data_IF_329402053211
#
_entry.id   IF_329402053211
#
_cell.length_a   1.000
_cell.length_b   1.000
_cell.length_c   1.000
_cell.angle_alpha   90.00
_cell.angle_beta   90.00
_cell.angle_gamma   90.00
#
_symmetry.space_group_name_H-M   'P 1'
#
loop_
_entity.id
_entity.type
_entity.pdbx_description
1 polymer ?
#
# COMPACT_ATOMS: atom_id res chain seq x y z
N UNK A 1 -1.38 -13.03 3.65
CA UNK A 1 -0.58 -11.87 3.72
C UNK A 1 -0.79 -11.14 2.47
N UNK A 2 -0.67 -11.37 1.30
CA UNK A 2 -0.72 -10.54 0.22
C UNK A 2 -1.79 -9.30 0.42
N UNK A 3 -2.53 -9.93 1.07
CA UNK A 3 -4.20 -8.87 1.57
C UNK A 3 -3.50 -7.74 2.19
N UNK A 4 -2.76 -7.87 3.29
CA UNK A 4 -2.19 -7.05 3.60
C UNK A 4 -0.86 -5.93 3.63
N UNK A 5 -0.40 -6.60 2.74
CA UNK A 5 0.84 -5.71 1.88
C UNK A 5 0.20 -4.55 0.70
N UNK A 6 -1.11 -5.28 -0.03
CA UNK A 6 -2.01 -4.81 -0.86
C UNK A 6 -2.58 -3.59 0.59
N UNK A 7 -3.03 -3.52 1.36
CA UNK A 7 -3.69 -2.41 2.25
C UNK A 7 -2.30 -1.73 2.24
N UNK A 8 -1.10 -2.11 2.91
CA UNK A 8 -0.45 -0.97 3.39
C UNK A 8 0.02 -0.26 2.09
N UNK A 9 0.11 -0.85 0.98
CA UNK A 9 0.21 -0.22 -0.25
C UNK A 9 -0.82 0.98 -0.72
N UNK A 10 -2.04 0.58 -0.25
CA UNK A 10 -3.27 1.87 -0.13
C UNK A 10 -2.71 2.55 0.57
N UNK A 11 -2.92 2.38 1.90
CA UNK A 11 -2.09 3.79 2.77
C UNK A 11 -1.38 4.11 2.53
N UNK A 12 -0.34 3.77 1.87
CA UNK A 12 1.38 4.40 1.31
C UNK A 12 0.44 5.57 0.43
N UNK A 13 -0.41 5.17 -0.57
CA UNK A 13 -0.67 6.21 -1.83
C UNK A 13 -2.25 7.21 -0.67
N UNK A 14 -2.53 6.56 0.09
CA UNK A 14 -3.35 7.80 0.54
C UNK A 14 -2.44 8.47 1.41
N UNK A 15 -1.44 7.98 2.07
CA UNK A 15 -0.80 8.98 2.81
C UNK A 15 -0.18 10.39 2.16
N UNK A 16 0.80 9.74 0.99
CA UNK A 16 1.14 10.85 0.23
C UNK A 16 0.51 11.42 -1.21
N UNK A 17 -0.45 11.25 -0.99
CA UNK A 17 -1.42 11.76 -2.21
C UNK A 17 -2.15 12.80 -2.05
N UNK A 18 -3.48 11.79 -0.94
CA UNK A 18 -4.18 13.02 -0.07
C UNK A 18 -3.87 13.25 1.22
N UNK A 19 -3.28 12.95 1.71
CA UNK A 19 -2.83 13.22 3.40
C UNK A 19 -3.58 12.32 4.04
N UNK A 20 -3.02 11.99 5.17
CA UNK A 20 -3.66 11.08 6.28
C UNK A 20 -3.54 12.22 7.50
N UNK A 21 -4.57 13.51 7.60
CA UNK A 21 -4.50 14.11 8.76
C UNK A 21 -4.64 13.67 10.22
N UNK A 22 -5.83 13.02 9.87
CA UNK A 22 -6.55 12.33 10.83
C UNK A 22 -6.37 11.29 12.11
N UNK A 23 -4.58 10.89 11.69
CA UNK A 23 -3.44 10.64 12.88
C UNK A 23 -2.82 11.45 13.44
N UNK A 24 -4.06 12.44 14.32
CA UNK A 24 -3.08 12.72 15.15
C UNK A 24 -2.74 12.15 16.32
N UNK A 25 -2.27 12.85 17.88
CA UNK A 25 -1.67 12.51 18.92
C UNK A 25 -2.55 11.72 19.50
N UNK A 26 -2.30 10.56 19.77
CA UNK A 26 -3.57 9.14 20.61
C UNK A 26 -4.55 10.31 21.51
N UNK A 27 -4.27 11.42 21.77
CA UNK A 27 -5.86 11.91 22.61
C UNK A 27 -6.25 13.47 22.11
N UNK A 28 -6.29 13.20 20.56
CA UNK A 28 -6.64 14.14 20.03
C UNK A 28 -8.19 13.74 19.40
N UNK A 29 -9.57 14.75 19.55
CA UNK A 29 -10.27 13.96 19.16
C UNK A 29 -10.72 13.41 17.99
N UNK A 30 -11.60 12.52 17.75
CA UNK A 30 -11.31 11.58 16.12
C UNK A 30 -12.36 12.36 15.43
N UNK A 31 -11.78 12.74 13.83
CA UNK A 31 -12.22 13.56 13.46
C UNK A 31 -13.53 13.12 12.34
N UNK A 32 -14.31 13.89 11.65
CA UNK A 32 -15.95 13.54 11.57
C UNK A 32 -15.95 12.76 10.21
N UNK A 33 -14.51 12.33 9.45
CA UNK A 33 -14.48 11.21 8.29
C UNK A 33 -13.32 10.52 8.91
N UNK A 34 -13.22 9.49 9.90
CA UNK A 34 -12.00 8.99 9.83
C UNK A 34 -11.54 8.16 9.21
N UNK A 35 -10.62 7.69 8.50
CA UNK A 35 -9.63 7.12 7.54
C UNK A 35 -10.02 6.02 7.80
N UNK A 36 -10.72 4.79 6.69
CA UNK A 36 -11.44 3.62 7.04
C UNK A 36 -10.02 2.54 7.15
N UNK A 37 -8.75 3.11 7.21
CA UNK A 37 -7.89 1.78 7.39
C UNK A 37 -6.37 3.13 8.57
N UNK A 38 -7.41 3.30 9.16
CA UNK A 38 -6.48 4.50 10.68
C UNK A 38 -5.30 3.58 10.90
N UNK A 39 -5.82 2.32 11.52
CA UNK A 39 -4.20 1.79 12.76
C UNK A 39 -3.30 1.12 10.86
N UNK A 40 -3.51 0.99 10.28
CA UNK A 40 -2.35 0.99 8.90
C UNK A 40 -1.94 2.43 9.05
N UNK A 41 -2.87 3.20 8.80
CA UNK A 41 -1.83 4.43 8.08
C UNK A 41 -0.98 4.97 8.93
N UNK A 42 -1.72 4.68 10.45
CA UNK A 42 -0.92 5.41 11.55
C UNK A 42 0.65 4.41 11.89
N UNK A 43 0.31 3.31 11.67
CA UNK A 43 1.70 2.48 11.70
C UNK A 43 2.61 3.07 10.70
N UNK A 44 1.93 3.12 9.33
CA UNK A 44 3.10 3.44 8.16
C UNK A 44 3.26 4.91 8.81
N UNK A 45 2.55 5.56 8.82
CA UNK A 45 3.57 7.23 9.45
C UNK A 45 4.36 6.82 10.24
N UNK A 46 4.42 6.62 10.98
CA UNK A 46 5.76 5.98 12.14
C UNK A 46 6.79 5.53 11.37
N UNK A 47 7.11 4.30 10.46
CA UNK A 47 7.31 3.84 9.46
C UNK A 47 8.39 5.14 8.55
N UNK A 48 7.57 5.88 8.09
CA UNK A 48 7.86 6.64 7.72
C UNK A 48 8.74 8.05 8.06
N UNK A 49 8.18 8.44 9.06
CA UNK A 49 8.78 9.53 10.35
C UNK A 49 10.09 8.57 10.49
N UNK A 50 10.36 7.19 10.74
CA UNK A 50 11.48 6.73 10.86
C UNK A 50 12.26 6.45 9.89
N UNK A 51 11.71 6.15 8.73
CA UNK A 51 12.56 6.18 7.70
C UNK A 51 13.40 7.33 7.84
N UNK A 52 12.56 8.86 7.33
CA UNK A 52 13.32 9.76 7.20
C UNK A 52 14.49 10.39 8.44
N UNK A 53 14.21 10.03 9.43
CA UNK A 53 15.24 10.23 10.28
C UNK A 53 16.39 9.26 10.60
N UNK A 54 16.64 7.88 10.48
CA UNK A 54 17.42 6.88 10.76
C UNK A 54 18.47 7.19 9.84
N UNK A 55 19.55 7.15 10.33
CA UNK A 55 21.06 7.10 9.73
C UNK A 55 21.12 5.68 9.44
N UNK A 56 20.55 4.73 9.69
CA UNK A 56 20.73 3.27 8.74
C UNK A 56 19.71 2.86 7.84
N UNK A 57 19.42 3.73 7.30
CA UNK A 57 18.27 3.37 5.91
C UNK A 57 19.24 2.84 4.42
N UNK A 58 20.58 3.23 4.38
CA UNK A 58 21.11 2.21 3.46
C UNK A 58 21.61 0.87 4.01
N UNK A 59 21.45 0.21 2.36
CA UNK A 59 22.01 -1.20 2.46
C UNK A 59 23.58 -1.19 2.80
N UNK A 60 24.19 -0.21 2.38
CA UNK A 60 25.84 -0.37 1.87
C UNK A 60 26.60 -0.18 4.06
N UNK A 61 25.29 0.32 4.88
CA UNK A 61 25.87 -0.30 6.35
C UNK A 61 25.85 -1.51 7.10
N UNK A 62 27.10 -1.86 7.45
CA UNK A 62 26.91 -3.52 8.01
C UNK A 62 25.44 -3.80 8.81
N UNK A 63 24.93 -2.96 9.49
CA UNK A 63 23.70 -3.23 10.17
C UNK A 63 22.21 -2.34 9.49
N UNK A 64 21.76 -3.10 8.50
CA UNK A 64 20.51 -2.41 7.68
C UNK A 64 19.64 -2.17 9.18
N UNK A 65 18.95 -0.97 9.35
CA UNK A 65 17.28 -1.35 10.14
C UNK A 65 16.43 -1.94 9.62
N UNK A 66 15.89 -3.07 10.17
CA UNK A 66 14.70 -3.64 9.54
C UNK A 66 13.12 -2.66 9.49
N UNK A 67 12.91 -1.95 10.30
CA UNK A 67 11.76 -0.76 10.07
C UNK A 67 12.47 0.00 8.78
N UNK A 68 13.38 0.41 8.57
CA UNK A 68 13.80 0.89 7.06
C UNK A 68 13.53 0.03 6.19
N UNK A 69 14.29 -1.36 6.16
CA UNK A 69 14.00 -2.50 5.16
C UNK A 69 12.64 -2.62 4.60
N UNK A 70 11.64 -2.79 5.81
CA UNK A 70 10.68 -3.10 5.20
C UNK A 70 9.70 -2.02 4.29
N UNK A 71 9.91 -1.15 5.19
CA UNK A 71 9.68 0.75 4.54
C UNK A 71 10.04 0.57 2.91
N UNK A 72 11.81 0.08 2.60
CA UNK A 72 11.87 0.59 1.31
C UNK A 72 11.27 -0.89 0.53
N UNK A 73 11.12 -2.14 1.13
CA UNK A 73 10.55 -3.14 0.44
C UNK A 73 9.53 -2.90 -0.26
N UNK A 74 8.63 -1.88 0.44
CA UNK A 74 6.95 -1.68 0.21
C UNK A 74 7.66 -0.13 -1.28
N UNK A 75 7.92 0.89 -0.54
CA UNK A 75 8.65 2.02 -1.60
C UNK A 75 8.46 0.95 -3.27
N UNK A 76 9.91 -0.14 -3.19
CA UNK A 76 10.26 -0.68 -4.31
C UNK A 76 8.79 -1.85 -4.93
N UNK A 77 8.03 -1.79 -4.25
CA UNK A 77 6.61 -2.60 -4.33
C UNK A 77 5.77 -1.45 -5.28
N UNK A 78 5.66 -0.58 -4.36
CA UNK A 78 4.96 0.71 -5.68
C UNK A 78 5.74 1.02 -6.24
N UNK A 79 6.61 1.28 -6.99
CA UNK A 79 7.55 1.41 -7.86
C UNK A 79 7.01 0.17 -8.83
N UNK A 80 7.09 -0.71 -8.79
CA UNK A 80 6.86 -2.29 -9.13
C UNK A 80 5.40 -1.88 -10.23
N UNK A 81 5.13 -1.59 -9.44
CA UNK A 81 3.14 -1.55 -10.07
C UNK A 81 3.14 0.10 -10.41
N UNK A 82 3.95 1.26 -10.20
CA UNK A 82 3.24 2.33 -10.53
C UNK A 82 3.88 2.53 -12.08
N UNK A 83 2.41 2.75 -12.84
CA UNK A 83 2.08 3.01 -14.31
C UNK A 83 3.04 4.55 -14.52
N UNK A 84 3.24 5.42 -13.68
CA UNK A 84 3.41 6.61 -14.05
C UNK A 84 4.55 7.29 -12.83
N UNK A 85 6.08 7.19 -13.00
CA UNK A 85 6.55 7.26 -11.85
C UNK A 85 7.03 8.93 -12.06
N UNK A 86 6.64 9.90 -13.39
CA UNK A 86 7.40 10.94 -13.42
C UNK A 86 6.24 11.93 -12.35
N UNK A 87 4.81 11.46 -12.27
CA UNK A 87 3.62 12.49 -11.36
C UNK A 87 3.70 11.87 -10.09
N UNK A 88 4.56 10.68 -9.93
CA UNK A 88 3.96 10.15 -8.59
C UNK A 88 4.49 10.43 -7.52
N UNK A 89 3.80 10.97 -6.10
CA UNK A 89 3.58 11.14 -5.42
C UNK A 89 4.50 10.65 -3.98
N UNK A 90 5.03 9.19 -4.35
CA UNK A 90 5.36 8.31 -3.29
C UNK A 90 6.82 8.67 -3.41
N UNK A 91 7.74 8.87 -2.05
CA UNK A 91 8.89 8.47 -1.84
C UNK A 91 9.93 7.81 -2.64
N UNK A 92 10.79 8.18 -3.44
CA UNK A 92 11.85 7.02 -4.22
C UNK A 92 10.86 6.31 -5.44
N UNK A 93 9.86 6.34 -5.83
CA UNK A 93 8.90 5.71 -6.57
C UNK A 93 10.01 5.84 -8.29
N UNK A 94 10.24 7.26 -8.03
CA UNK A 94 10.49 7.54 -9.40
C UNK A 94 12.46 7.14 -9.81
N UNK A 95 13.14 6.66 -8.44
CA UNK A 95 14.42 6.12 -7.89
C UNK A 95 14.57 4.94 -8.39
N UNK A 96 13.52 4.03 -7.57
CA UNK A 96 13.56 2.44 -8.12
C UNK A 96 13.08 2.06 -9.66
N UNK A 97 12.10 3.10 -9.64
CA UNK A 97 11.76 3.12 -11.43
C UNK A 97 13.05 2.87 -12.29
N UNK A 98 13.78 3.48 -12.33
CA UNK A 98 14.60 3.53 -13.34
C UNK A 98 15.91 2.58 -12.89
N UNK A 99 16.15 2.15 -11.87
CA UNK A 99 17.35 1.57 -11.11
C UNK A 99 16.68 -0.25 -11.57
N UNK A 100 15.45 0.01 -11.70
CA UNK A 100 14.41 -1.80 -12.24
C UNK A 100 14.63 -1.56 -13.37
N UNK A 101 14.99 -0.71 -14.44
CA UNK A 101 15.09 -0.57 -15.69
C UNK A 101 16.34 -1.00 -16.43
N UNK A 102 17.67 -0.38 -15.47
CA UNK A 102 19.11 -1.05 -15.33
C UNK A 102 19.37 -2.52 -15.29
N UNK A 103 18.45 -2.53 -14.10
CA UNK A 103 18.85 -4.03 -12.86
C UNK A 103 17.73 -5.11 -14.04
N UNK A 104 18.51 -6.18 -14.41
CA UNK A 104 17.22 -7.23 -14.80
C UNK A 104 16.33 -7.56 -13.61
N UNK A 105 15.21 -7.08 -13.51
CA UNK A 105 14.46 -7.26 -12.25
C UNK A 105 14.24 -9.06 -12.26
N UNK A 106 14.33 -9.64 -11.10
CA UNK A 106 14.14 -10.64 -10.36
C UNK A 106 12.96 -11.36 -10.47
N UNK A 107 12.70 -12.41 -11.15
CA UNK A 107 11.88 -13.06 -11.73
C UNK A 107 11.06 -12.92 -10.41
N UNK A 108 11.40 -13.55 -9.36
CA UNK A 108 10.50 -13.67 -8.15
C UNK A 108 9.96 -12.09 -6.97
N UNK A 109 10.73 -11.24 -7.26
CA UNK A 109 9.97 -9.94 -6.96
C UNK A 109 8.65 -9.48 -7.82
N UNK A 110 8.87 -9.62 -9.59
CA UNK A 110 7.85 -9.68 -10.34
C UNK A 110 6.67 -10.44 -9.92
N UNK A 111 7.14 -11.81 -9.75
CA UNK A 111 5.56 -12.22 -9.10
C UNK A 111 5.09 -12.21 -8.02
N UNK A 112 6.14 -11.78 -6.85
CA UNK A 112 5.41 -11.02 -5.99
C UNK A 112 4.31 -9.52 -5.84
N UNK A 113 4.57 -9.05 -7.35
CA UNK A 113 4.46 -7.77 -7.36
C UNK A 113 3.14 -8.30 -7.75
N UNK A 114 2.81 -9.11 -9.03
CA UNK A 114 1.59 -9.50 -9.25
C UNK A 114 0.44 -10.45 -8.82
N UNK A 115 1.08 -11.20 -7.43
CA UNK A 115 0.05 -11.79 -6.31
C UNK A 115 -0.41 -10.67 -5.69
N UNK A 116 -0.13 -9.54 -5.64
CA UNK A 116 0.19 -8.10 -4.61
C UNK A 116 -0.81 -7.56 -5.51
N UNK A 117 -0.72 -7.27 -6.91
CA UNK A 117 -1.82 -6.49 -7.78
C UNK A 117 -3.21 -7.23 -7.38
N UNK A 118 -2.75 -8.48 -7.87
CA UNK A 118 -4.16 -9.44 -7.82
C UNK A 118 -4.91 -9.66 -6.74
N UNK A 119 -3.99 -9.78 -5.31
CA UNK A 119 -4.80 -9.42 -3.99
C UNK A 119 -5.41 -7.79 -3.98
N UNK A 120 -4.93 -6.72 -4.06
CA UNK A 120 -5.43 -5.66 -4.29
C UNK A 120 -6.93 -5.59 -5.05
N UNK A 121 -6.81 -5.93 -6.34
CA UNK A 121 -8.32 -5.78 -7.29
C UNK A 121 -9.43 -6.84 -6.37
N UNK A 122 -8.72 -7.58 -6.23
CA UNK A 122 -10.16 -8.80 -5.32
C UNK A 122 -10.73 -8.75 -3.97
N UNK A 123 -9.53 -7.48 -3.06
CA UNK A 123 -9.88 -6.85 -2.32
C UNK A 123 -10.67 -5.87 -2.25
N UNK A 124 -10.73 -5.08 -3.52
CA UNK A 124 -11.37 -3.85 -4.02
C UNK A 124 -12.67 -4.81 -4.36
N UNK A 125 -12.96 -5.32 -5.12
CA UNK A 125 -14.44 -6.19 -5.71
C UNK A 125 -14.60 -6.44 -4.48
N UNK A 126 -14.14 -7.06 -3.14
CA UNK A 126 -14.97 -7.51 -2.19
C UNK A 126 -15.98 -6.72 -1.48
N UNK A 127 -15.34 -5.31 -1.84
CA UNK A 127 -15.79 -4.53 -0.85
C UNK A 127 -16.65 -3.75 -1.56
N UNK A 128 -17.06 -4.23 -2.50
CA UNK A 128 -18.13 -2.92 -3.34
C UNK A 128 -19.61 -3.33 -3.24
N UNK A 129 -20.15 -2.71 -2.65
CA UNK A 129 -21.99 -2.62 -2.97
C UNK A 129 -22.13 -3.54 -3.98
N UNK A 130 -23.18 -4.84 -3.67
CA UNK A 130 -23.62 -5.26 -4.80
C UNK A 130 -24.33 -4.86 -5.05
N UNK A 131 -24.98 -4.19 -6.31
CA UNK A 131 -26.40 -3.55 -6.58
C UNK A 131 -27.68 -4.02 -6.09
N UNK A 132 -28.92 -3.43 -5.50
CA UNK A 132 -29.60 -4.25 -5.26
C UNK A 132 -30.21 -4.72 -6.18
N UNK A 133 -30.52 -4.65 -7.30
CA UNK A 133 -30.67 -5.16 -8.90
C UNK A 133 -30.17 -6.67 -8.45
N UNK A 134 -28.87 -6.95 -8.70
CA UNK A 134 -28.23 -8.30 -8.93
C UNK A 134 -28.17 -9.12 -7.41
N UNK A 135 -28.63 -8.53 -6.28
CA UNK A 135 -28.56 -9.16 -5.07
C UNK A 135 -30.31 -9.53 -4.88
N UNK A 136 -31.18 -8.97 -5.61
CA UNK A 136 -32.54 -9.45 -6.11
C UNK A 136 -32.12 -10.82 -7.04
N UNK A 137 -31.60 -10.32 -7.75
CA UNK A 137 -31.80 -11.60 -9.23
C UNK A 137 -31.21 -13.11 -8.44
N UNK A 138 -29.88 -12.47 -7.63
CA UNK A 138 -29.38 -13.77 -7.04
C UNK A 138 -30.79 -14.72 -5.65
N UNK A 139 -31.25 -13.86 -5.16
CA UNK A 139 -32.14 -14.05 -4.34
C UNK A 139 -33.39 -15.01 -5.26
N UNK A 140 -33.82 -15.23 -6.43
CA UNK A 140 -34.52 -14.89 -7.51
C UNK A 140 -34.06 -16.72 -7.96
N UNK A 141 -32.42 -17.07 -8.10
CA UNK A 141 -32.03 -18.31 -8.43
C UNK A 141 -31.56 -19.10 -7.32
N UNK A 142 -31.71 -18.72 -6.19
CA UNK A 142 -31.62 -19.36 -5.24
C UNK A 142 -32.57 -20.32 -4.53
N UNK A 143 -33.98 -19.56 -4.55
CA UNK A 143 -34.92 -20.45 -4.35
C UNK A 143 -35.46 -21.12 -5.63
N UNK A 144 -34.89 -21.79 -6.31
CA UNK A 144 -34.93 -22.75 -7.51
C UNK A 144 -34.65 -24.24 -7.21
N UNK A 145 -33.70 -24.80 -5.75
CA UNK A 145 -33.46 -25.90 -5.28
C UNK A 145 -34.34 -26.87 -4.78
#
# INVERSE_FOLDING_TARGET
>A
MYRQLSEAMDCLQHICTEGCTDVGPHNSRRPDNPCMSFNTCEGLQLHIRHFATCGRKLQESAKTCTHCKRMWQLFRLHSSLCDQPASCRIPLCKQFKEKMQEEKVDKTWRLLAKKVAIARVMSCLANREVPQAVHKSWMRCRGRR
#
